data_IF_703222029543
#
_entry.id   IF_703222029543
#
_cell.length_a   1.000
_cell.length_b   1.000
_cell.length_c   1.000
_cell.angle_alpha   90.00
_cell.angle_beta   90.00
_cell.angle_gamma   90.00
#
_symmetry.space_group_name_H-M   'P 1'
#
loop_
_entity.id
_entity.type
_entity.pdbx_description
1 polymer ?
#
# COMPACT_ATOMS: atom_id res chain seq x y z
N UNK A 1 15.20 8.77 -16.52
CA UNK A 1 15.13 8.51 -15.26
C UNK A 1 14.88 6.76 -15.58
N UNK A 2 14.74 6.00 -14.52
CA UNK A 2 13.78 4.47 -14.64
C UNK A 2 13.13 4.14 -13.31
N UNK A 3 12.31 3.33 -13.62
CA UNK A 3 11.18 3.19 -12.78
C UNK A 3 10.95 2.05 -12.43
N UNK A 4 11.45 1.18 -11.65
CA UNK A 4 10.96 -0.56 -11.15
C UNK A 4 9.49 -0.50 -10.70
N UNK A 5 8.56 -1.29 -11.33
CA UNK A 5 7.49 -1.20 -10.46
C UNK A 5 6.84 -2.57 -10.45
N UNK A 6 5.70 -3.24 -9.68
CA UNK A 6 5.39 -3.79 -9.39
C UNK A 6 3.74 -3.77 -9.46
N UNK A 7 3.30 -2.66 -10.01
CA UNK A 7 2.02 -2.60 -10.14
C UNK A 7 1.68 -2.82 -11.75
N UNK A 8 1.58 -4.50 -11.78
CA UNK A 8 1.13 -5.17 -13.05
C UNK A 8 -0.12 -5.25 -13.52
N UNK A 9 -1.36 -4.83 -12.91
CA UNK A 9 -2.32 -5.52 -12.37
C UNK A 9 -3.23 -4.38 -13.65
N UNK A 10 -3.99 -4.20 -14.81
CA UNK A 10 -4.30 -3.56 -15.82
C UNK A 10 -4.67 -1.43 -15.03
N UNK A 11 -5.50 -1.86 -13.82
CA UNK A 11 -5.89 -0.71 -13.04
C UNK A 11 -4.26 -0.08 -12.58
N UNK A 12 -3.94 -0.34 -12.07
CA UNK A 12 -3.20 0.20 -11.07
C UNK A 12 -1.44 0.72 -12.01
N UNK A 13 -1.54 -0.38 -13.16
CA UNK A 13 -0.48 0.06 -14.02
C UNK A 13 -0.88 0.97 -15.10
N UNK A 14 -2.26 1.59 -15.13
CA UNK A 14 -2.70 2.35 -15.76
C UNK A 14 -2.48 3.77 -15.56
N UNK A 15 -2.77 3.97 -14.12
CA UNK A 15 -2.84 4.75 -12.54
C UNK A 15 -1.03 5.21 -12.61
N UNK A 16 -0.02 4.32 -12.70
CA UNK A 16 1.20 5.02 -12.66
C UNK A 16 1.53 5.47 -13.90
N UNK A 17 1.54 4.68 -15.16
CA UNK A 17 1.68 5.76 -16.40
C UNK A 17 0.60 6.71 -16.32
N UNK A 18 -0.37 7.34 -15.88
CA UNK A 18 -0.81 8.54 -15.44
C UNK A 18 0.04 9.74 -14.89
N UNK A 19 0.79 9.14 -14.02
CA UNK A 19 1.31 9.95 -12.78
C UNK A 19 2.91 10.40 -13.75
N UNK A 20 3.42 9.49 -14.60
CA UNK A 20 4.74 9.05 -15.50
C UNK A 20 4.32 10.75 -16.76
N UNK A 21 2.99 10.39 -16.93
CA UNK A 21 2.95 11.13 -18.06
C UNK A 21 2.73 12.64 -17.15
N UNK A 22 2.36 13.00 -16.71
CA UNK A 22 2.38 13.89 -15.67
C UNK A 22 3.46 14.89 -15.01
N UNK A 23 4.46 13.83 -14.84
CA UNK A 23 6.10 14.30 -14.78
C UNK A 23 6.03 14.64 -15.55
N UNK A 24 6.24 14.08 -17.01
CA UNK A 24 7.02 14.22 -18.31
C UNK A 24 6.65 15.45 -18.67
N UNK A 25 5.18 15.50 -19.00
CA UNK A 25 4.59 16.91 -19.20
C UNK A 25 4.94 18.73 -18.15
N UNK A 26 4.96 17.70 -16.66
CA UNK A 26 5.16 18.99 -16.12
C UNK A 26 6.75 19.17 -15.94
N UNK A 27 7.75 18.55 -16.48
CA UNK A 27 9.05 18.46 -16.04
C UNK A 27 10.14 18.71 -17.53
N UNK A 28 9.39 19.31 -18.63
CA UNK A 28 10.10 19.89 -20.22
C UNK A 28 10.03 18.66 -20.82
N UNK A 29 9.34 17.35 -20.64
CA UNK A 29 9.48 16.08 -21.55
C UNK A 29 10.44 15.21 -20.84
N UNK A 30 10.95 15.15 -19.64
CA UNK A 30 12.16 13.88 -18.86
C UNK A 30 11.43 13.04 -18.78
N UNK A 31 11.77 11.98 -19.85
CA UNK A 31 11.88 10.98 -19.72
C UNK A 31 11.49 9.70 -18.78
N UNK A 32 10.95 9.13 -18.17
CA UNK A 32 10.84 7.50 -16.90
C UNK A 32 10.53 6.49 -18.07
N UNK A 33 11.71 5.83 -17.72
CA UNK A 33 10.93 4.38 -17.93
C UNK A 33 10.93 3.46 -17.35
N UNK A 34 9.67 2.95 -17.01
CA UNK A 34 8.95 2.15 -16.42
C UNK A 34 9.29 0.44 -17.02
N UNK A 35 9.76 -0.39 -15.69
CA UNK A 35 9.89 -1.30 -16.06
C UNK A 35 9.29 -2.45 -15.27
N UNK A 36 8.19 -2.63 -15.69
CA UNK A 36 6.79 -3.64 -14.76
C UNK A 36 6.88 -4.95 -14.48
N UNK A 37 7.26 -5.70 -13.37
CA UNK A 37 7.24 -7.19 -13.24
C UNK A 37 5.95 -7.48 -12.43
N UNK A 38 5.68 -8.32 -12.95
CA UNK A 38 4.11 -9.53 -11.77
C UNK A 38 4.74 -8.56 -10.55
N UNK A 39 3.72 -8.37 -9.78
CA UNK A 39 3.52 -8.09 -8.64
C UNK A 39 3.96 -9.12 -7.58
N UNK A 40 4.24 -10.42 -7.81
CA UNK A 40 4.36 -11.61 -6.78
C UNK A 40 6.01 -11.78 -6.73
N UNK A 41 5.93 -11.64 -8.30
CA UNK A 41 7.67 -12.15 -8.73
C UNK A 41 8.56 -11.09 -8.41
N UNK A 42 7.84 -9.49 -8.44
CA UNK A 42 8.78 -8.82 -8.18
C UNK A 42 9.52 -8.77 -6.70
N UNK A 43 7.83 -8.81 -5.48
CA UNK A 43 8.12 -9.29 -4.08
C UNK A 43 9.23 -10.27 -4.03
N UNK A 44 9.44 -11.82 -4.32
CA UNK A 44 9.74 -12.70 -4.48
C UNK A 44 11.98 -12.47 -5.29
N UNK A 45 11.96 -11.40 -6.40
CA UNK A 45 12.99 -11.15 -6.48
C UNK A 45 13.54 -9.75 -5.96
N UNK A 46 13.27 -9.09 -5.26
CA UNK A 46 13.17 -7.73 -4.64
C UNK A 46 14.75 -8.01 -3.91
N UNK A 47 15.48 -8.71 -3.35
CA UNK A 47 16.23 -8.93 -2.77
C UNK A 47 17.86 -9.02 -3.64
N UNK A 48 17.52 -9.80 -4.66
CA UNK A 48 18.15 -9.80 -5.86
C UNK A 48 17.83 -8.51 -6.53
N UNK A 49 16.65 -7.94 -7.04
CA UNK A 49 16.97 -6.87 -7.59
C UNK A 49 17.72 -5.73 -7.11
N UNK A 50 17.15 -5.11 -5.97
CA UNK A 50 18.12 -4.11 -4.96
C UNK A 50 19.70 -4.46 -5.10
N UNK A 51 20.33 -5.99 -4.76
CA UNK A 51 21.75 -6.36 -5.01
C UNK A 51 21.74 -5.94 -6.45
N UNK A 52 21.59 -6.25 -7.20
CA UNK A 52 21.59 -6.30 -8.83
C UNK A 52 21.64 -4.63 -9.17
N UNK A 53 21.26 -4.37 -10.49
CA UNK A 53 21.30 -3.09 -11.17
C UNK A 53 19.76 -2.46 -10.88
N UNK A 54 19.27 -1.89 -9.77
CA UNK A 54 17.30 -1.76 -9.74
C UNK A 54 17.50 -0.43 -10.43
N UNK A 55 16.43 -0.35 -10.88
CA UNK A 55 16.05 1.23 -11.37
C UNK A 55 16.38 2.11 -10.44
N UNK A 56 16.78 3.95 -11.06
CA UNK A 56 16.68 4.90 -9.74
C UNK A 56 15.89 5.18 -8.61
N UNK A 57 14.10 4.50 -9.07
CA UNK A 57 13.37 4.40 -8.18
C UNK A 57 12.36 3.01 -8.39
N UNK A 58 11.82 2.40 -7.40
CA UNK A 58 10.89 1.52 -7.03
C UNK A 58 9.68 1.38 -6.17
N UNK A 59 8.63 0.54 -6.80
CA UNK A 59 7.39 0.71 -5.86
C UNK A 59 7.92 -0.47 -4.98
N UNK A 60 7.57 0.18 -3.83
CA UNK A 60 7.41 -0.96 -2.76
C UNK A 60 6.55 -0.80 -1.62
N UNK A 61 6.35 -1.59 -0.46
CA UNK A 61 5.49 -1.67 0.80
C UNK A 61 6.14 -1.14 2.06
N UNK A 62 5.18 0.00 2.54
CA UNK A 62 5.78 0.48 3.86
C UNK A 62 6.41 -0.64 4.80
N UNK A 63 7.20 -0.24 6.27
CA UNK A 63 6.74 -1.99 6.94
C UNK A 63 8.24 -1.94 7.25
N UNK A 64 7.62 -3.61 7.60
CA UNK A 64 9.12 -4.28 7.83
C UNK A 64 10.53 -4.36 6.85
N UNK A 65 10.02 -4.65 5.72
CA UNK A 65 10.75 -5.15 4.63
C UNK A 65 11.71 -3.79 3.92
N UNK A 66 10.70 -2.48 3.85
CA UNK A 66 11.56 -1.28 3.80
C UNK A 66 12.44 -1.50 4.81
N UNK A 67 12.20 -1.25 6.00
CA UNK A 67 13.24 -0.81 7.10
C UNK A 67 14.67 -1.99 7.21
N UNK A 68 14.15 -2.83 6.81
CA UNK A 68 15.57 -4.44 6.28
C UNK A 68 15.98 -3.63 5.28
N UNK A 69 15.45 -3.27 4.31
CA UNK A 69 16.56 -2.60 3.33
C UNK A 69 17.39 -0.96 3.37
N UNK A 70 16.58 -0.96 3.95
CA UNK A 70 17.25 0.92 4.69
C UNK A 70 18.49 0.79 5.66
N UNK A 71 17.97 -0.62 6.29
CA UNK A 71 19.34 -0.96 7.28
C UNK A 71 20.31 -1.79 6.47
N UNK A 72 20.35 -1.96 5.23
CA UNK A 72 20.85 -3.10 4.68
C UNK A 72 21.93 -1.93 3.61
N UNK A 73 21.15 -0.53 3.74
CA UNK A 73 22.20 0.50 2.52
C UNK A 73 21.51 0.25 0.92
N UNK A 74 20.29 -0.76 1.14
CA UNK A 74 19.46 -0.89 -0.68
C UNK A 74 18.55 0.12 -0.62
N UNK A 75 18.37 1.01 -0.11
CA UNK A 75 17.43 2.05 -0.44
C UNK A 75 18.37 3.44 0.22
N UNK A 76 18.05 4.61 -0.63
CA UNK A 76 19.05 5.86 0.32
C UNK A 76 17.81 6.89 0.77
N UNK A 77 17.89 7.21 1.90
CA UNK A 77 17.15 7.99 2.78
C UNK A 77 16.79 9.32 1.63
N UNK A 78 15.89 9.91 2.05
CA UNK A 78 14.97 10.84 1.07
C UNK A 78 14.73 11.97 1.62
N UNK A 79 14.94 12.61 3.01
CA UNK A 79 14.75 13.53 3.30
C UNK A 79 14.89 14.73 3.25
N UNK A 80 15.60 15.33 2.11
CA UNK A 80 15.22 16.41 1.61
C UNK A 80 13.88 16.54 0.55
N UNK A 81 13.59 15.12 -0.22
CA UNK A 81 12.51 14.71 -0.85
C UNK A 81 11.59 14.89 -0.24
N UNK A 82 11.13 14.31 1.35
CA UNK A 82 10.32 14.69 2.08
C UNK A 82 9.78 15.27 2.61
N UNK A 83 10.52 16.46 3.01
CA UNK A 83 10.37 18.12 3.97
C UNK A 83 9.61 18.86 2.93
N UNK A 84 9.78 18.45 1.48
CA UNK A 84 9.22 19.13 0.76
C UNK A 84 7.50 18.77 0.33
N UNK A 85 7.06 17.66 0.87
CA UNK A 85 6.26 16.86 0.31
C UNK A 85 5.39 16.81 1.65
N UNK A 86 6.17 16.80 2.81
CA UNK A 86 5.33 16.10 4.39
C UNK A 86 4.04 16.69 4.84
N UNK A 87 4.10 17.96 3.93
CA UNK A 87 2.48 18.77 4.94
C UNK A 87 1.74 18.02 3.90
N UNK A 88 1.52 17.27 3.27
CA UNK A 88 0.45 16.58 2.39
C UNK A 88 -0.24 15.41 3.13
N UNK A 89 0.98 14.88 4.17
CA UNK A 89 0.43 13.66 4.69
C UNK A 89 0.71 13.82 6.58
N UNK A 90 -0.44 12.94 7.07
CA UNK A 90 -0.74 12.61 8.15
C UNK A 90 1.11 11.99 8.82
N UNK A 91 0.92 12.12 10.09
CA UNK A 91 2.05 11.92 11.39
C UNK A 91 2.40 9.92 10.96
N UNK A 92 0.74 9.54 10.68
CA UNK A 92 1.09 8.32 10.66
C UNK A 92 1.42 7.87 8.98
N UNK A 93 1.24 8.47 8.34
CA UNK A 93 2.24 8.08 6.88
C UNK A 93 3.48 8.50 6.99
N UNK A 94 4.07 9.77 7.52
CA UNK A 94 5.39 9.68 8.00
C UNK A 94 6.08 8.30 8.52
N UNK A 95 5.28 8.03 9.61
CA UNK A 95 6.28 6.71 10.42
C UNK A 95 5.95 5.46 9.85
N UNK A 96 5.16 5.57 8.91
CA UNK A 96 4.97 3.97 8.59
C UNK A 96 5.97 4.04 6.96
N UNK A 97 7.08 5.03 6.52
CA UNK A 97 7.46 5.10 5.94
C UNK A 97 9.41 5.29 6.02
N UNK A 98 9.29 5.26 7.66
CA UNK A 98 10.57 6.13 8.54
C UNK A 98 11.43 4.39 8.55
N UNK A 99 12.85 4.90 8.50
CA UNK A 99 13.97 3.31 9.00
C UNK A 99 13.74 3.46 10.16
N UNK A 100 14.72 2.45 11.05
CA UNK A 100 14.80 2.40 12.12
C UNK A 100 15.99 3.23 12.74
N UNK A 101 16.79 4.04 11.86
CA UNK A 101 17.52 4.99 12.03
C UNK A 101 17.03 6.15 11.77
N UNK A 102 15.86 6.55 11.49
CA UNK A 102 14.87 7.88 11.64
C UNK A 102 14.91 8.23 10.20
N UNK A 103 15.57 7.84 9.53
CA UNK A 103 14.98 8.74 8.13
C UNK A 103 14.00 8.33 7.06
N UNK A 104 13.54 9.08 6.35
CA UNK A 104 12.50 8.33 5.65
C UNK A 104 13.22 7.91 4.20
N UNK A 105 12.18 6.80 4.16
CA UNK A 105 12.77 5.75 2.70
C UNK A 105 11.44 5.58 1.70
N UNK A 106 10.64 6.34 1.81
CA UNK A 106 9.49 6.55 0.58
C UNK A 106 8.35 7.36 0.51
N UNK A 107 7.84 8.29 -0.26
CA UNK A 107 6.78 8.29 -0.38
C UNK A 107 5.46 7.91 -0.80
N UNK A 108 4.41 8.02 0.00
CA UNK A 108 3.17 6.87 0.39
C UNK A 108 2.50 7.89 -1.03
N UNK A 109 1.82 6.44 -2.01
CA UNK A 109 0.97 7.09 -2.87
C UNK A 109 -0.37 6.41 -3.38
N UNK A 110 -0.32 5.38 -2.08
CA UNK A 110 -1.89 4.79 -1.82
C UNK A 110 -1.97 4.11 0.02
N UNK A 111 -2.98 3.95 0.06
CA UNK A 111 -3.39 2.89 1.43
C UNK A 111 -4.87 2.53 1.15
N UNK A 112 -5.17 1.31 1.87
CA UNK A 112 -6.30 0.80 2.39
C UNK A 112 -6.54 0.32 3.51
N UNK A 113 -7.51 0.43 4.19
CA UNK A 113 -7.96 -0.03 5.36
C UNK A 113 -8.12 -1.40 5.45
N UNK A 114 -7.64 -2.31 6.48
CA UNK A 114 -8.14 -3.35 6.64
C UNK A 114 -9.83 -3.57 7.73
N UNK A 115 -10.69 -3.68 7.10
CA UNK A 115 -12.09 -3.96 7.59
C UNK A 115 -12.95 -4.95 7.58
N UNK A 116 -13.83 -4.60 8.54
CA UNK A 116 -14.82 -5.92 8.37
C UNK A 116 -16.21 -4.99 7.45
N UNK A 117 -16.39 -5.66 6.35
CA UNK A 117 -17.16 -5.36 5.27
C UNK A 117 -18.25 -6.21 5.33
N UNK A 118 -19.54 -5.21 5.30
CA UNK A 118 -21.21 -5.87 5.05
C UNK A 118 -21.85 -5.62 4.20
N UNK A 119 -22.73 -6.59 3.62
CA UNK A 119 -24.08 -5.97 3.16
C UNK A 119 -24.90 -5.03 3.79
N UNK A 120 -25.33 -4.46 3.63
CA UNK A 120 -25.93 -2.70 3.87
C UNK A 120 -27.41 -3.55 4.03
N UNK A 121 -28.25 -3.95 2.60
CA UNK A 121 -29.41 -4.43 2.40
C UNK A 121 -29.65 -5.99 3.77
N UNK A 122 -28.34 -6.66 3.89
CA UNK A 122 -29.00 -7.84 4.83
C UNK A 122 -29.01 -7.42 5.89
N UNK A 123 -28.21 -6.44 6.57
CA UNK A 123 -28.22 -5.72 7.81
C UNK A 123 -29.71 -4.68 7.98
N UNK A 124 -30.04 -4.37 7.16
CA UNK A 124 -31.62 -3.85 7.47
C UNK A 124 -32.74 -4.59 7.20
N UNK A 125 -32.27 -5.82 6.66
CA UNK A 125 -33.71 -7.07 6.57
C UNK A 125 -33.77 -7.94 8.00
N UNK A 126 -32.26 -7.86 8.51
CA UNK A 126 -32.14 -8.41 9.92
C UNK A 126 -32.36 -7.90 11.55
N UNK A 127 -32.90 -6.43 10.90
CA UNK A 127 -32.94 -5.56 11.59
C UNK A 127 -31.32 -5.28 12.53
N UNK A 128 -30.26 -5.56 12.27
CA UNK A 128 -28.79 -5.76 12.58
C UNK A 128 -28.28 -3.91 12.86
N UNK A 129 -27.90 -4.54 14.15
CA UNK A 129 -26.65 -3.12 14.40
C UNK A 129 -25.36 -3.31 14.04
N UNK A 130 -24.27 -1.98 13.43
CA UNK A 130 -23.15 -2.00 13.34
C UNK A 130 -22.96 -2.23 15.02
N UNK A 131 -21.67 -3.27 15.45
CA UNK A 131 -21.44 -3.68 16.49
C UNK A 131 -20.11 -2.55 16.98
N UNK A 132 -20.12 -2.06 18.19
CA UNK A 132 -19.14 -0.80 18.32
C UNK A 132 -17.73 -1.31 19.55
N UNK A 133 -18.36 -2.86 19.82
CA UNK A 133 -17.45 -3.51 20.84
C UNK A 133 -17.80 -5.05 20.70
N UNK A 134 -16.65 -5.67 21.48
CA UNK A 134 -16.56 -6.82 20.83
C UNK A 134 -17.47 -7.87 21.27
N UNK A 135 -18.35 -7.44 22.62
CA UNK A 135 -19.94 -8.24 22.88
C UNK A 135 -20.53 -8.17 21.92
N UNK A 136 -21.03 -7.02 21.53
CA UNK A 136 -21.89 -6.65 19.83
C UNK A 136 -21.76 -7.45 19.07
N UNK A 137 -20.61 -7.81 19.14
CA UNK A 137 -19.87 -8.33 17.42
C UNK A 137 -20.49 -9.76 17.78
N UNK A 138 -19.97 -10.37 19.08
CA UNK A 138 -19.87 -11.64 19.28
C UNK A 138 -21.63 -11.78 19.45
N UNK A 139 -22.38 -10.85 19.75
CA UNK A 139 -24.22 -11.39 19.89
C UNK A 139 -24.73 -10.78 18.62
N UNK A 140 -24.02 -9.87 17.75
CA UNK A 140 -24.20 -10.14 16.31
C UNK A 140 -23.80 -11.25 15.38
N UNK A 141 -23.04 -12.15 16.21
CA UNK A 141 -23.21 -13.53 15.38
C UNK A 141 -23.42 -14.56 15.48
N UNK A 142 -24.25 -14.64 17.19
CA UNK A 142 -25.19 -15.68 16.91
C UNK A 142 -26.24 -15.50 16.97
N UNK A 143 -26.28 -14.36 16.41
CA UNK A 143 -28.03 -13.67 16.05
C UNK A 143 -28.00 -14.50 14.51
N UNK A 144 -27.04 -13.95 13.76
CA UNK A 144 -26.98 -13.89 12.25
C UNK A 144 -26.53 -15.61 12.01
N UNK A 145 -26.13 -16.86 12.95
CA UNK A 145 -26.28 -18.28 12.79
C UNK A 145 -27.20 -18.46 13.17
N UNK A 146 -28.55 -17.92 13.83
CA UNK A 146 -30.33 -18.51 14.02
C UNK A 146 -30.55 -17.97 12.90
N UNK A 147 -30.37 -16.82 12.20
CA UNK A 147 -31.12 -16.20 11.05
C UNK A 147 -30.43 -17.43 9.84
N UNK A 148 -29.54 -18.22 10.52
CA UNK A 148 -29.25 -18.87 8.96
C UNK A 148 -28.02 -18.37 8.19
N UNK A 149 -27.08 -17.44 9.15
CA UNK A 149 -26.38 -16.72 7.79
C UNK A 149 -24.81 -17.03 8.44
N UNK A 150 -23.86 -17.51 8.13
CA UNK A 150 -22.58 -17.70 7.67
C UNK A 150 -21.98 -15.87 8.32
N UNK A 151 -21.59 -15.86 9.73
CA UNK A 151 -21.51 -14.52 10.37
C UNK A 151 -20.29 -13.85 9.92
N UNK A 152 -19.17 -14.69 9.05
CA UNK A 152 -17.93 -14.04 8.76
C UNK A 152 -17.45 -15.45 7.76
N UNK A 153 -17.33 -14.67 6.18
CA UNK A 153 -16.66 -15.48 5.50
C UNK A 153 -15.26 -15.07 5.72
N UNK A 154 -14.68 -16.48 5.38
CA UNK A 154 -13.18 -16.66 5.87
C UNK A 154 -12.30 -17.37 5.12
N UNK A 155 -11.19 -17.26 4.53
CA UNK A 155 -10.41 -18.35 3.40
C UNK A 155 -9.37 -18.14 3.62
N UNK A 156 -8.52 -19.24 3.41
CA UNK A 156 -7.17 -19.07 3.82
C UNK A 156 -6.04 -18.54 3.05
#
# INVERSE_FOLDING_TARGET
MSLGSYLSDSVPKKGLQDVVDAFTSANGGTTVKVNTVDHGTFQNQINSYLQGTPEDAFTWFSGHRMRFFAKKGLAQPIDDVWNDVKGNFTEGFAASVKGDDGHVYAVPTSYYPWAIFYRKDVFAAGNYKIPTNWDDFKALCVQMKKDNLTPIAFAD
#
